data_IF_226347107292
#
_entry.id   IF_226347107292
#
_cell.length_a   1.000
_cell.length_b   1.000
_cell.length_c   1.000
_cell.angle_alpha   90.00
_cell.angle_beta   90.00
_cell.angle_gamma   90.00
#
_symmetry.space_group_name_H-M   'P 1'
#
loop_
_entity.id
_entity.type
_entity.pdbx_description
1 polymer ?
#
# COMPACT_ATOMS: atom_id res chain seq x y z
N UNK A 1 2.80 7.11 -18.22
CA UNK A 1 2.31 6.00 -17.03
C UNK A 1 3.06 6.01 -15.84
N UNK A 2 1.90 5.93 -14.85
CA UNK A 2 2.08 5.66 -13.52
C UNK A 2 2.22 4.30 -13.32
N UNK A 3 3.26 3.56 -12.55
CA UNK A 3 3.01 2.42 -11.94
C UNK A 3 1.69 2.07 -11.21
N UNK A 4 0.93 1.15 -11.03
CA UNK A 4 0.29 0.36 -10.13
C UNK A 4 0.92 0.67 -8.59
N UNK A 5 0.10 0.89 -7.22
CA UNK A 5 0.57 0.65 -6.11
C UNK A 5 0.05 0.09 -5.38
N UNK A 6 0.35 -1.66 -4.57
CA UNK A 6 -1.28 -1.33 -3.86
C UNK A 6 -0.85 -1.17 -2.51
N UNK A 7 -1.70 -1.21 -1.70
CA UNK A 7 -1.27 -0.77 -0.23
C UNK A 7 -2.27 -1.45 1.04
N UNK A 8 -1.69 -1.88 2.13
CA UNK A 8 -2.36 -2.53 2.92
C UNK A 8 -1.97 -1.67 4.20
N UNK A 9 -3.12 -0.72 5.03
CA UNK A 9 -2.88 -0.41 6.41
C UNK A 9 -2.44 -0.87 7.49
N UNK A 10 -2.55 -1.74 8.18
CA UNK A 10 -2.38 -2.39 9.28
C UNK A 10 -0.79 -2.70 8.98
N UNK A 11 0.29 -2.59 10.07
CA UNK A 11 1.79 -2.98 9.74
C UNK A 11 2.17 -2.36 8.61
N UNK A 12 1.82 -1.34 7.93
CA UNK A 12 2.19 -0.30 6.68
C UNK A 12 1.95 0.67 6.93
N UNK A 13 0.90 1.34 6.90
CA UNK A 13 0.56 2.88 7.23
C UNK A 13 0.56 2.74 8.83
N UNK A 14 0.01 2.19 9.21
CA UNK A 14 -0.46 2.19 10.82
C UNK A 14 1.13 1.06 11.48
N UNK A 15 1.89 1.67 12.71
CA UNK A 15 2.38 0.88 13.16
C UNK A 15 1.13 -0.02 14.62
N UNK A 16 0.52 0.48 14.89
CA UNK A 16 -1.11 0.37 15.51
C UNK A 16 -2.54 0.76 15.47
N UNK A 17 -3.42 0.45 16.28
CA UNK A 17 -4.20 0.81 15.66
C UNK A 17 -4.60 2.56 16.18
N UNK A 18 -3.65 3.61 17.17
CA UNK A 18 -3.22 4.57 17.00
C UNK A 18 -2.42 5.17 16.52
N UNK A 19 -1.56 5.24 15.87
CA UNK A 19 -0.64 5.30 15.52
C UNK A 19 -0.06 5.65 14.16
N UNK A 20 0.48 6.23 13.37
CA UNK A 20 0.92 6.47 12.21
C UNK A 20 2.82 5.54 11.90
N UNK A 21 2.62 4.99 11.15
CA UNK A 21 4.30 4.35 10.90
C UNK A 21 4.85 5.87 10.89
N UNK A 22 6.05 5.11 10.67
CA UNK A 22 6.96 6.52 10.99
C UNK A 22 7.52 7.12 9.14
N UNK A 23 7.62 7.88 8.82
CA UNK A 23 7.43 8.84 7.36
C UNK A 23 6.16 7.70 6.87
N UNK A 24 5.30 7.72 7.14
CA UNK A 24 3.86 7.69 6.67
C UNK A 24 2.89 8.58 6.02
N UNK A 25 3.02 9.60 6.41
CA UNK A 25 2.82 10.92 5.72
C UNK A 25 3.35 11.15 4.60
N UNK A 26 5.09 10.84 5.04
CA UNK A 26 5.48 11.77 3.22
C UNK A 26 5.23 10.30 2.67
N UNK A 27 5.39 9.04 2.80
CA UNK A 27 4.62 8.39 1.62
C UNK A 27 3.14 7.99 0.93
N UNK A 28 2.61 8.24 2.18
CA UNK A 28 1.38 8.73 1.46
C UNK A 28 1.07 9.87 0.48
N UNK A 29 1.46 11.32 0.97
CA UNK A 29 1.79 12.11 -0.20
C UNK A 29 2.66 11.72 -1.34
N UNK A 30 3.78 11.25 -1.27
CA UNK A 30 4.42 11.04 -2.59
C UNK A 30 3.62 9.88 -3.55
N UNK A 31 3.42 8.64 -2.51
CA UNK A 31 2.65 7.75 -3.26
C UNK A 31 1.24 8.29 -4.37
N UNK A 32 0.71 9.32 -3.80
CA UNK A 32 -0.79 10.24 -4.17
C UNK A 32 -0.53 10.92 -5.10
N UNK A 33 0.87 11.35 -5.33
CA UNK A 33 1.18 12.49 -6.53
C UNK A 33 2.21 11.53 -7.94
N UNK A 34 2.15 9.97 -7.45
CA UNK A 34 3.09 9.72 -8.42
C UNK A 34 2.92 8.22 -9.09
N UNK A 35 1.75 7.57 -8.32
CA UNK A 35 1.50 6.44 -8.80
C UNK A 35 -0.26 6.01 -8.59
N UNK A 36 -0.34 5.11 -9.29
CA UNK A 36 -1.78 4.62 -9.13
C UNK A 36 -2.09 4.22 -8.24
N UNK A 37 -2.64 4.64 -6.71
CA UNK A 37 -2.25 3.49 -5.67
C UNK A 37 -3.84 2.89 -5.80
N UNK A 38 -4.38 1.90 -5.01
CA UNK A 38 -5.31 1.38 -4.86
C UNK A 38 -5.31 0.60 -3.71
N UNK A 39 -6.04 1.10 -2.40
CA UNK A 39 -6.41 -0.42 -1.34
C UNK A 39 -6.36 -1.11 -1.51
N UNK A 40 -5.54 -2.20 -0.74
CA UNK A 40 -5.61 -3.51 -0.58
C UNK A 40 -5.32 -4.07 0.53
N UNK A 41 -6.59 -3.99 1.31
CA UNK A 41 -6.94 -3.97 2.78
C UNK A 41 -7.87 -5.10 3.07
N UNK A 42 -8.21 -5.42 4.58
CA UNK A 42 -9.51 -5.64 4.90
C UNK A 42 -10.54 -4.65 5.09
N UNK A 43 -10.02 -3.16 5.47
CA UNK A 43 -10.85 -2.01 5.35
C UNK A 43 -11.15 -1.31 4.09
N UNK A 44 -10.87 -2.24 2.79
CA UNK A 44 -11.72 -1.90 1.51
C UNK A 44 -11.87 -3.54 1.22
N UNK A 45 -12.74 -3.78 1.02
CA UNK A 45 -12.79 -5.36 0.52
C UNK A 45 -14.00 -5.49 -0.76
N UNK A 46 -14.58 -4.37 -0.54
CA UNK A 46 -16.47 -4.44 -1.04
C UNK A 46 -16.24 -3.03 -2.11
N UNK A 47 -15.53 -2.28 -2.70
CA UNK A 47 -15.13 -1.35 -3.37
C UNK A 47 -15.81 0.01 -2.90
N UNK A 48 -16.10 0.04 -1.85
CA UNK A 48 -16.26 1.07 -0.82
C UNK A 48 -14.50 1.55 -0.23
N UNK A 49 -14.20 2.60 -0.45
CA UNK A 49 -13.04 3.03 0.15
C UNK A 49 -13.06 4.44 2.06
N UNK A 50 -14.14 4.29 1.81
CA UNK A 50 -14.62 5.63 2.75
C UNK A 50 -14.25 4.89 4.56
N UNK A 51 -14.27 3.52 5.04
CA UNK A 51 -13.86 2.76 5.75
C UNK A 51 -12.71 3.07 5.58
N UNK A 52 -11.30 3.01 4.77
CA UNK A 52 -10.09 2.37 4.73
C UNK A 52 -9.19 4.27 5.08
N UNK A 53 -10.11 5.24 4.33
CA UNK A 53 -9.77 6.68 4.59
C UNK A 53 -9.99 7.14 6.15
N UNK A 54 -11.35 6.45 6.29
CA UNK A 54 -11.28 7.64 7.84
C UNK A 54 -10.77 6.76 9.03
N UNK A 55 -10.19 5.29 8.53
CA UNK A 55 -9.29 4.69 9.39
C UNK A 55 -7.76 5.34 9.93
N UNK A 56 -7.45 5.65 8.53
CA UNK A 56 -5.62 5.79 8.36
C UNK A 56 -6.27 7.95 9.01
N UNK A 57 -7.36 8.31 8.89
CA UNK A 57 -7.11 10.10 9.35
C UNK A 57 -7.41 9.86 10.07
N UNK A 58 -8.08 8.78 10.66
CA UNK A 58 -8.27 9.08 12.76
C UNK A 58 -6.69 8.65 13.77
N UNK A 59 -5.95 8.72 13.15
CA UNK A 59 -4.57 8.57 13.69
C UNK A 59 -3.98 9.81 13.40
N UNK A 60 -4.08 10.96 12.94
CA UNK A 60 -3.51 11.97 13.03
C UNK A 60 -4.14 13.00 13.00
N UNK A 61 -3.33 14.45 12.90
CA UNK A 61 -4.25 16.02 12.98
C UNK A 61 -4.16 16.11 11.79
N UNK A 62 -3.03 15.88 10.66
CA UNK A 62 -2.72 16.64 9.83
C UNK A 62 -4.35 16.01 8.37
N UNK A 63 -4.74 16.76 7.94
CA UNK A 63 -5.87 16.07 7.03
C UNK A 63 -4.92 15.89 5.77
N UNK A 64 -5.11 14.48 6.23
CA UNK A 64 -4.16 13.66 5.00
C UNK A 64 -5.68 13.13 3.82
N UNK A 65 -6.86 13.82 3.96
CA UNK A 65 -7.93 13.23 3.22
C UNK A 65 -7.89 13.70 1.59
N UNK A 66 -7.27 14.51 1.25
CA UNK A 66 -7.17 15.58 -0.15
C UNK A 66 -5.91 14.31 -0.65
N UNK A 67 -5.55 13.57 -0.21
CA UNK A 67 -4.53 12.21 -0.61
C UNK A 67 -4.84 11.04 -0.52
N UNK A 68 -5.43 10.83 0.51
CA UNK A 68 -6.44 9.19 0.72
C UNK A 68 -7.64 9.47 -0.08
N UNK A 69 -8.22 10.15 -0.88
CA UNK A 69 -9.07 10.28 -1.69
C UNK A 69 -8.86 9.82 -2.75
N UNK A 70 -7.26 10.19 -3.46
CA UNK A 70 -6.78 9.84 -4.38
C UNK A 70 -6.62 8.18 -4.97
N UNK A 71 -6.72 7.13 -3.58
CA UNK A 71 -6.49 5.94 -3.83
C UNK A 71 -7.51 5.39 -4.35
N UNK A 72 -7.65 4.49 -5.01
CA UNK A 72 -8.61 3.59 -5.63
C UNK A 72 -9.45 2.14 -4.56
N UNK A 73 -10.75 2.16 -4.67
CA UNK A 73 -10.84 0.80 -3.92
C UNK A 73 -10.31 -0.20 -4.71
N UNK A 74 -10.53 -1.02 -4.12
CA UNK A 74 -10.90 -2.36 -4.70
C UNK A 74 -11.52 -3.58 -4.01
N UNK A 75 -11.54 -4.42 -4.53
CA UNK A 75 -13.04 -5.74 -4.50
C UNK A 75 -12.40 -7.31 -4.35
N UNK A 76 -12.24 -7.57 -3.04
CA UNK A 76 -11.58 -9.12 -2.99
C UNK A 76 -12.53 -9.64 -1.96
N UNK A 77 -11.94 -10.83 -1.59
CA UNK A 77 -12.95 -11.87 -0.85
C UNK A 77 -11.70 -12.82 0.11
N UNK A 78 -11.16 -14.00 -0.47
CA UNK A 78 -10.47 -14.70 -0.03
C UNK A 78 -8.88 -14.27 0.47
N UNK A 79 -8.53 -14.33 -1.29
CA UNK A 79 -6.81 -13.69 -1.46
C UNK A 79 -6.80 -12.24 -1.90
N UNK A 80 -5.94 -11.04 -1.62
CA UNK A 80 -5.43 -9.48 -2.44
C UNK A 80 -5.35 -9.90 -3.89
N UNK A 81 -4.58 -11.34 -3.89
CA UNK A 81 -3.85 -11.09 -5.02
C UNK A 81 -5.14 -11.57 -6.43
N UNK A 82 -6.41 -11.33 -6.22
CA UNK A 82 -7.43 -11.45 -6.82
C UNK A 82 -7.59 -10.10 -7.28
N UNK A 83 -7.02 -9.13 -7.12
CA UNK A 83 -7.72 -7.57 -6.79
C UNK A 83 -6.45 -7.19 -7.48
N UNK A 84 -5.34 -7.56 -7.78
CA UNK A 84 -4.03 -7.33 -8.54
C UNK A 84 -4.07 -7.41 -10.23
N UNK A 85 -4.20 -6.37 -10.75
CA UNK A 85 -3.57 -6.49 -12.20
C UNK A 85 -2.25 -6.95 -12.93
N UNK A 86 -1.88 -8.30 -12.92
CA UNK A 86 -0.80 -8.53 -13.38
C UNK A 86 0.01 -8.26 -14.54
N UNK A 87 -0.90 -7.71 -15.20
CA UNK A 87 -0.69 -6.81 -16.64
C UNK A 87 0.11 -5.75 -16.70
N UNK A 88 -0.03 -4.80 -15.51
CA UNK A 88 0.80 -3.98 -15.40
C UNK A 88 2.15 -3.98 -14.13
N UNK A 89 3.16 -3.11 -14.43
CA UNK A 89 3.90 -3.20 -13.40
C UNK A 89 3.04 -2.56 -12.64
N UNK A 90 3.42 -3.13 -11.09
CA UNK A 90 3.05 -2.86 -10.10
C UNK A 90 3.97 -3.20 -8.87
N UNK A 91 3.82 -2.35 -7.50
CA UNK A 91 4.73 -2.66 -6.35
C UNK A 91 2.84 -2.64 -5.19
N UNK A 92 3.60 -3.85 -4.37
CA UNK A 92 2.40 -4.31 -2.95
C UNK A 92 2.76 -4.15 -2.30
N UNK A 93 2.77 -3.03 -1.04
CA UNK A 93 2.86 -3.13 0.03
C UNK A 93 2.59 -4.06 1.09
N UNK A 94 2.49 -4.82 1.72
CA UNK A 94 2.08 -5.58 3.14
C UNK A 94 2.88 -6.51 3.57
N UNK A 95 2.40 -6.14 5.12
CA UNK A 95 3.02 -7.14 5.91
C UNK A 95 3.23 -8.55 6.07
N UNK A 96 2.07 -8.92 5.31
CA UNK A 96 2.15 -10.54 4.82
C UNK A 96 1.53 -10.75 3.84
N UNK A 97 2.09 -11.95 3.08
CA UNK A 97 1.39 -12.21 1.95
C UNK A 97 1.42 -14.45 2.09
N UNK A 98 0.57 -14.74 2.36
CA UNK A 98 -0.32 -16.05 2.46
C UNK A 98 0.13 -17.24 1.13
N UNK A 99 0.48 -18.27 1.69
CA UNK A 99 0.65 -19.12 0.31
C UNK A 99 0.41 -19.11 -0.92
N UNK A 100 -1.20 -19.16 -0.92
CA UNK A 100 -2.09 -18.82 -2.03
C UNK A 100 -1.59 -17.49 -2.80
N UNK A 101 -1.55 -16.39 -2.08
CA UNK A 101 -0.86 -15.36 -3.04
C UNK A 101 0.73 -15.39 -3.37
N UNK A 102 1.47 -15.76 -2.35
CA UNK A 102 2.47 -16.27 -2.78
C UNK A 102 2.57 -17.16 -4.05
N UNK A 103 2.23 -17.83 -4.33
CA UNK A 103 2.09 -18.65 -5.55
C UNK A 103 1.43 -18.21 -6.56
N UNK A 104 0.22 -17.13 -6.52
CA UNK A 104 -0.29 -16.26 -7.80
C UNK A 104 0.75 -15.70 -8.32
N UNK A 105 1.80 -14.76 -7.63
CA UNK A 105 2.53 -13.95 -7.83
C UNK A 105 3.85 -14.51 -8.24
N UNK A 106 4.56 -15.88 -7.95
CA UNK A 106 4.96 -16.57 -8.53
C UNK A 106 4.64 -17.63 -9.77
N UNK A 107 3.62 -17.32 -10.01
CA UNK A 107 3.09 -18.15 -11.36
C UNK A 107 2.64 -17.36 -12.20
N UNK A 108 2.99 -16.03 -12.19
CA UNK A 108 2.80 -14.61 -13.07
C UNK A 108 4.47 -14.05 -13.21
N UNK A 109 5.25 -14.28 -12.31
CA UNK A 109 6.64 -14.40 -12.28
C UNK A 109 6.69 -12.95 -12.24
N UNK A 110 6.13 -12.58 -11.00
CA UNK A 110 6.04 -11.41 -10.23
C UNK A 110 5.99 -10.74 -8.47
N UNK A 111 6.59 -11.85 -8.16
CA UNK A 111 7.24 -12.49 -6.63
C UNK A 111 7.78 -11.30 -5.86
N UNK A 112 8.69 -10.49 -7.06
CA UNK A 112 9.55 -9.69 -6.41
C UNK A 112 8.84 -8.12 -6.15
N UNK A 113 7.43 -8.09 -6.81
CA UNK A 113 6.49 -6.95 -6.97
C UNK A 113 5.70 -6.88 -5.15
N UNK A 114 5.48 -7.86 -4.60
CA UNK A 114 5.45 -7.48 -3.45
C UNK A 114 7.22 -7.17 -2.59
N UNK A 115 6.41 -6.19 -1.44
CA UNK A 115 7.41 -5.48 -0.47
C UNK A 115 6.88 -5.40 0.39
N UNK A 116 7.73 -6.44 1.34
CA UNK A 116 7.25 -7.19 2.84
C UNK A 116 7.65 -5.74 3.81
N UNK A 117 6.73 -5.37 3.86
CA UNK A 117 6.81 -4.24 5.53
C UNK A 117 6.60 -5.02 6.59
N UNK A 118 7.70 -4.87 7.66
CA UNK A 118 7.65 -5.14 8.80
C UNK A 118 8.24 -4.14 9.49
N UNK A 119 7.07 -2.98 10.45
CA UNK A 119 7.39 -2.19 10.73
C UNK A 119 8.06 -2.34 12.71
N UNK A 120 7.31 -3.72 12.85
CA UNK A 120 7.96 -4.39 14.38
C UNK A 120 9.57 -4.47 14.48
N UNK A 121 10.27 -4.63 12.69
CA UNK A 121 11.67 -4.62 13.37
C UNK A 121 12.41 -3.66 12.62
N UNK A 122 11.59 -2.68 12.10
CA UNK A 122 12.16 -1.70 11.29
C UNK A 122 11.17 -0.73 11.45
N UNK A 123 11.30 0.51 12.22
CA UNK A 123 10.23 1.19 12.86
C UNK A 123 10.25 2.11 11.90
N UNK A 124 11.12 2.76 10.94
CA UNK A 124 11.27 3.70 10.23
C UNK A 124 11.22 3.11 9.04
N UNK A 125 10.60 1.79 8.40
CA UNK A 125 11.11 1.24 6.91
C UNK A 125 10.53 2.06 5.76
N UNK A 126 9.12 2.57 6.45
CA UNK A 126 8.32 3.53 5.31
C UNK A 126 9.00 4.73 4.83
N UNK A 127 10.08 5.09 5.69
CA UNK A 127 11.26 6.32 5.25
C UNK A 127 12.13 5.82 4.05
N UNK A 128 12.85 4.30 4.44
CA UNK A 128 13.17 4.01 3.02
C UNK A 128 12.62 3.87 2.19
N UNK A 129 11.23 3.30 2.51
CA UNK A 129 10.65 3.39 1.28
C UNK A 129 10.10 4.45 0.20
N UNK A 130 10.18 5.06 0.56
CA UNK A 130 9.64 6.17 -0.04
C UNK A 130 11.23 6.64 -0.89
N UNK A 131 12.17 6.52 -0.63
CA UNK A 131 13.35 6.47 -1.39
C UNK A 131 13.32 5.32 -2.99
N UNK A 132 12.83 4.17 -2.51
CA UNK A 132 12.42 3.03 -3.21
C UNK A 132 11.82 3.61 -4.60
N UNK A 133 10.63 4.18 -3.91
CA UNK A 133 9.72 4.97 -4.96
C UNK A 133 10.03 5.97 -5.66
N UNK A 134 10.80 6.97 -5.24
CA UNK A 134 11.59 7.56 -5.69
C UNK A 134 12.57 7.46 -7.16
N UNK A 135 13.09 6.11 -6.84
CA UNK A 135 13.63 5.43 -7.86
C UNK A 135 13.46 5.26 -9.09
N UNK A 136 12.09 5.09 -8.58
CA UNK A 136 10.99 4.44 -9.73
C UNK A 136 10.86 5.63 -10.54
N UNK A 137 10.53 6.54 -9.84
CA UNK A 137 10.05 7.53 -10.52
C UNK A 137 10.54 8.57 -11.33
N UNK A 138 12.26 8.68 -11.07
CA UNK A 138 13.08 9.14 -11.29
C UNK A 138 14.36 8.53 -11.30
N UNK A 139 14.99 7.54 -12.23
CA UNK A 139 15.66 6.67 -11.92
C UNK A 139 17.31 7.23 -12.34
N UNK A 140 17.41 8.38 -12.70
CA UNK A 140 18.40 9.17 -12.63
C UNK A 140 18.83 9.70 -11.21
#
# INVERSE_FOLDING_TARGET
MKPNLYLDIDGVLLANEENLSIGAIEFIKYAADNFEVYWLTTHCMDGDPTHAIEYVQRTTDEDLRPFLRKFKPTTWSLKKTDAIDFKKPFLWFDDDCYSGERLALKENNVFNSWIEVNIAKYPDQLQHEVKLLQSIVDPT
#
